data_IF_761790511202
#
_entry.id   IF_761790511202
#
_cell.length_a   1.000
_cell.length_b   1.000
_cell.length_c   1.000
_cell.angle_alpha   90.00
_cell.angle_beta   90.00
_cell.angle_gamma   90.00
#
_symmetry.space_group_name_H-M   'P 1'
#
loop_
_entity.id
_entity.type
_entity.pdbx_description
1 polymer ?
#
# COMPACT_ATOMS: atom_id res chain seq x y z
N UNK A 1 17.43 -25.92 44.49
CA UNK A 1 17.85 -24.73 43.04
C UNK A 1 18.90 -23.44 44.04
N UNK A 2 20.18 -23.40 43.75
CA UNK A 2 20.75 -22.36 44.24
C UNK A 2 21.66 -21.28 42.65
N UNK A 3 21.58 -20.49 43.15
CA UNK A 3 22.20 -19.22 41.77
C UNK A 3 23.41 -19.34 42.22
N UNK A 4 24.08 -19.20 40.45
CA UNK A 4 25.89 -19.03 40.55
C UNK A 4 26.07 -18.45 39.29
N UNK A 5 26.83 -17.70 40.04
CA UNK A 5 27.79 -16.66 38.87
C UNK A 5 28.53 -17.34 37.75
N UNK A 6 28.89 -17.17 36.56
CA UNK A 6 28.83 -18.18 35.88
C UNK A 6 29.60 -17.02 34.58
N UNK A 7 30.16 -17.41 33.30
CA UNK A 7 30.09 -16.46 32.15
C UNK A 7 30.20 -17.40 31.00
N UNK A 8 29.51 -16.43 29.66
CA UNK A 8 28.85 -16.79 28.90
C UNK A 8 29.96 -17.16 27.79
N UNK A 9 30.09 -17.42 26.68
CA UNK A 9 31.13 -17.63 25.50
C UNK A 9 31.64 -16.22 24.79
N UNK A 10 30.86 -15.13 25.25
CA UNK A 10 31.53 -13.89 24.87
C UNK A 10 32.00 -13.26 26.11
N UNK A 11 32.40 -14.28 27.60
CA UNK A 11 32.76 -13.95 28.50
C UNK A 11 31.71 -12.68 29.64
N UNK A 12 30.64 -12.52 28.95
CA UNK A 12 29.69 -12.08 29.54
C UNK A 12 29.30 -12.84 31.63
N UNK A 13 29.13 -11.71 32.24
CA UNK A 13 28.74 -12.57 33.42
C UNK A 13 27.56 -12.54 33.53
N UNK A 14 26.89 -13.99 33.82
CA UNK A 14 25.84 -14.91 33.57
C UNK A 14 25.29 -15.12 35.01
N UNK A 15 24.32 -15.13 35.55
CA UNK A 15 23.48 -16.12 36.49
C UNK A 15 22.51 -17.20 36.13
N UNK A 16 23.07 -18.00 36.63
CA UNK A 16 22.60 -19.72 36.44
C UNK A 16 21.67 -20.32 37.85
N UNK A 17 21.01 -21.23 36.93
CA UNK A 17 20.68 -21.97 38.46
C UNK A 17 20.18 -23.30 38.73
N UNK A 18 20.93 -23.97 39.64
CA UNK A 18 21.50 -25.29 39.48
C UNK A 18 20.96 -26.36 40.81
N UNK A 19 20.92 -27.21 40.17
CA UNK A 19 20.36 -28.33 41.28
C UNK A 19 20.85 -29.69 41.07
N UNK A 20 21.77 -30.31 41.49
CA UNK A 20 22.43 -31.86 42.17
C UNK A 20 21.87 -32.79 43.49
N UNK A 21 20.86 -32.71 43.66
CA UNK A 21 20.43 -33.20 44.78
C UNK A 21 20.15 -34.74 43.97
N UNK A 22 20.84 -35.56 43.62
CA UNK A 22 20.62 -37.34 43.26
C UNK A 22 20.52 -38.33 44.15
N UNK A 23 21.58 -37.95 45.14
CA UNK A 23 21.71 -38.99 46.05
C UNK A 23 20.44 -38.85 47.07
N UNK A 24 19.86 -38.25 46.92
CA UNK A 24 18.34 -37.91 47.93
C UNK A 24 17.11 -38.78 47.22
N UNK A 25 16.74 -39.10 48.25
CA UNK A 25 15.09 -39.84 47.66
C UNK A 25 13.96 -38.66 48.05
N UNK A 26 12.92 -38.83 47.15
CA UNK A 26 11.69 -37.66 47.03
C UNK A 26 12.24 -36.80 47.05
N UNK A 27 13.09 -36.06 46.68
CA UNK A 27 13.14 -34.39 46.26
C UNK A 27 11.59 -33.96 45.08
N UNK A 28 11.98 -32.63 45.59
CA UNK A 28 10.96 -31.71 45.61
C UNK A 28 10.95 -30.48 45.44
N UNK A 29 12.17 -30.01 44.60
CA UNK A 29 13.08 -28.54 44.86
C UNK A 29 12.29 -27.76 43.27
N UNK A 30 11.65 -26.53 43.99
CA UNK A 30 10.89 -25.83 42.91
C UNK A 30 11.81 -24.43 43.05
N UNK A 31 11.85 -23.75 41.94
CA UNK A 31 12.22 -22.30 41.51
C UNK A 31 11.54 -21.81 40.93
N UNK A 32 10.80 -20.98 41.05
CA UNK A 32 9.72 -19.19 40.51
C UNK A 32 10.64 -18.13 39.53
N UNK A 33 10.05 -17.90 38.58
CA UNK A 33 10.41 -16.64 38.35
C UNK A 33 9.57 -15.60 38.97
N UNK A 34 10.12 -14.39 38.86
CA UNK A 34 9.15 -13.05 39.05
C UNK A 34 7.47 -13.21 37.91
N UNK A 35 6.93 -12.15 38.68
CA UNK A 35 5.70 -12.45 37.45
C UNK A 35 5.96 -11.51 36.23
N UNK A 36 5.14 -12.16 35.21
CA UNK A 36 5.74 -11.53 33.73
C UNK A 36 4.52 -11.32 33.11
N UNK A 37 4.34 -10.19 32.48
CA UNK A 37 3.20 -9.45 31.70
C UNK A 37 3.35 -10.07 30.06
N UNK A 38 1.64 -10.14 30.17
CA UNK A 38 1.40 -11.17 28.90
C UNK A 38 1.49 -10.16 27.92
N UNK A 39 1.87 -8.57 28.00
CA UNK A 39 1.51 -7.23 27.04
C UNK A 39 0.22 -7.43 25.76
N UNK A 40 -0.80 -8.41 26.27
CA UNK A 40 -2.04 -8.64 26.02
C UNK A 40 -1.71 -9.85 25.01
N UNK A 41 -0.80 -10.62 24.62
CA UNK A 41 -0.65 -12.09 24.32
C UNK A 41 -1.16 -12.87 24.99
N UNK A 42 -2.10 -13.50 24.00
CA UNK A 42 -2.90 -15.12 24.66
C UNK A 42 -1.56 -16.41 24.10
N UNK A 43 -1.07 -16.04 23.52
CA UNK A 43 0.20 -17.15 23.48
C UNK A 43 1.70 -17.06 23.23
N UNK A 44 2.16 -16.90 24.30
CA UNK A 44 3.83 -17.00 24.80
C UNK A 44 4.43 -18.16 24.10
N UNK A 45 5.79 -18.33 24.26
CA UNK A 45 6.94 -19.32 23.95
C UNK A 45 8.16 -19.09 25.22
N UNK A 46 8.27 -20.36 25.75
CA UNK A 46 9.08 -20.46 26.69
C UNK A 46 10.63 -20.97 25.63
N UNK A 47 11.35 -20.40 25.65
CA UNK A 47 13.12 -21.10 25.66
C UNK A 47 13.45 -21.43 26.32
N UNK A 48 13.92 -22.54 26.49
CA UNK A 48 14.74 -23.18 27.86
C UNK A 48 16.30 -23.23 27.42
N UNK A 49 17.15 -22.73 27.67
CA UNK A 49 18.83 -23.23 27.28
C UNK A 49 19.51 -23.87 28.85
N UNK A 50 19.93 -25.50 29.00
CA UNK A 50 20.28 -26.16 30.12
C UNK A 50 21.13 -27.53 29.94
N UNK A 51 21.97 -27.76 30.84
CA UNK A 51 22.60 -28.51 30.82
C UNK A 51 22.36 -29.69 31.70
N UNK A 52 22.47 -31.02 31.40
CA UNK A 52 21.67 -32.14 32.23
C UNK A 52 22.89 -32.98 32.09
N UNK A 53 23.61 -33.85 32.98
CA UNK A 53 24.22 -34.76 33.37
C UNK A 53 23.91 -35.96 33.46
N UNK A 54 24.41 -37.08 32.38
CA UNK A 54 23.99 -38.47 32.91
C UNK A 54 24.18 -38.91 34.02
N UNK A 55 23.41 -39.58 34.15
CA UNK A 55 22.65 -40.17 35.29
C UNK A 55 23.65 -41.68 35.63
N UNK A 56 24.25 -42.57 34.49
CA UNK A 56 25.10 -43.45 34.38
C UNK A 56 26.75 -42.89 35.01
N UNK A 57 27.08 -41.32 34.47
CA UNK A 57 28.04 -40.92 34.96
C UNK A 57 28.20 -40.49 36.47
N UNK A 58 27.07 -40.54 37.17
CA UNK A 58 27.07 -39.96 39.01
C UNK A 58 27.21 -41.34 39.89
N UNK A 59 28.39 -41.39 40.66
CA UNK A 59 28.59 -42.18 41.61
C UNK A 59 27.43 -42.43 42.46
N UNK A 60 26.63 -43.32 42.61
CA UNK A 60 25.82 -43.71 43.81
C UNK A 60 24.31 -43.07 43.62
N UNK A 61 24.00 -42.66 42.45
CA UNK A 61 22.50 -42.03 41.85
C UNK A 61 20.94 -43.05 41.52
N UNK A 62 21.98 -44.33 41.78
CA UNK A 62 21.34 -45.60 40.57
C UNK A 62 20.02 -45.87 41.67
N UNK A 63 18.95 -45.19 40.70
CA UNK A 63 17.57 -45.60 41.36
C UNK A 63 16.84 -44.45 41.95
N UNK A 64 17.63 -43.07 41.92
CA UNK A 64 16.80 -41.95 42.24
C UNK A 64 17.34 -41.06 41.13
N UNK A 65 18.37 -41.05 40.65
CA UNK A 65 18.45 -39.85 39.88
C UNK A 65 17.71 -40.12 38.29
N UNK A 66 17.20 -38.71 38.48
CA UNK A 66 16.51 -38.70 36.87
C UNK A 66 17.02 -37.51 35.66
N UNK A 67 16.53 -37.49 34.86
CA UNK A 67 16.96 -36.95 33.28
C UNK A 67 16.07 -36.04 32.93
N UNK A 68 15.00 -35.57 33.75
CA UNK A 68 13.80 -34.77 33.47
C UNK A 68 13.80 -33.60 34.55
N UNK A 69 13.23 -32.81 34.13
CA UNK A 69 12.56 -31.80 35.02
C UNK A 69 11.12 -31.57 34.33
N UNK A 70 10.12 -30.69 35.23
CA UNK A 70 8.81 -30.53 35.24
C UNK A 70 8.92 -28.57 34.64
N UNK A 71 8.38 -28.36 33.72
CA UNK A 71 8.06 -26.77 33.73
C UNK A 71 6.34 -26.72 34.08
N UNK A 72 5.85 -25.64 34.65
CA UNK A 72 5.15 -25.28 35.02
C UNK A 72 4.83 -23.65 35.13
N UNK A 73 3.75 -23.62 34.82
CA UNK A 73 2.64 -21.88 35.21
C UNK A 73 1.64 -21.73 36.00
N UNK A 74 1.51 -20.66 36.30
CA UNK A 74 0.36 -19.71 36.94
C UNK A 74 -0.05 -18.62 36.72
N UNK A 75 -1.00 -18.25 36.48
CA UNK A 75 -1.55 -17.41 35.75
C UNK A 75 -2.39 -16.28 36.74
N UNK A 76 -2.19 -14.89 37.04
CA UNK A 76 -2.46 -14.21 38.03
C UNK A 76 -3.08 -12.98 37.27
N UNK A 77 -3.60 -11.72 37.66
CA UNK A 77 -4.05 -10.23 37.67
C UNK A 77 -3.03 -9.13 38.14
N UNK A 78 -2.10 -10.08 39.16
CA UNK A 78 -1.06 -9.29 40.09
C UNK A 78 -1.61 -8.76 41.13
N UNK A 79 -2.59 -8.37 41.17
CA UNK A 79 -3.71 -8.10 42.87
C UNK A 79 -3.83 -9.43 43.79
N UNK A 80 -2.81 -10.64 43.46
CA UNK A 80 -2.95 -11.48 44.53
C UNK A 80 -1.18 -11.58 45.34
N UNK A 81 -0.46 -10.63 44.51
CA UNK A 81 0.85 -10.70 45.36
C UNK A 81 0.17 -9.82 46.41
N UNK A 82 -0.33 -9.18 46.98
CA UNK A 82 -0.98 -8.34 48.32
C UNK A 82 -1.29 -9.62 48.93
N UNK A 83 -1.72 -10.77 49.31
CA UNK A 83 -1.14 -11.43 50.33
C UNK A 83 -0.22 -12.12 50.49
N UNK A 84 1.16 -11.82 50.46
CA UNK A 84 2.44 -11.73 50.83
C UNK A 84 2.67 -11.56 51.93
N UNK A 85 1.59 -10.53 52.94
CA UNK A 85 1.55 -10.06 54.53
C UNK A 85 0.52 -10.85 55.36
N UNK A 86 0.24 -12.08 55.36
CA UNK A 86 0.04 -12.66 56.39
C UNK A 86 -1.12 -12.46 57.43
N UNK A 87 -2.09 -11.71 56.42
CA UNK A 87 -3.63 -11.52 57.30
C UNK A 87 -4.78 -12.32 56.60
N UNK A 88 -4.68 -13.44 57.78
CA UNK A 88 -6.15 -13.91 58.11
C UNK A 88 -7.20 -13.57 58.23
N UNK A 89 -8.24 -14.62 57.36
CA UNK A 89 -9.20 -14.67 57.06
C UNK A 89 -10.42 -15.23 58.39
N UNK A 90 -9.76 -16.18 59.19
CA UNK A 90 -10.08 -17.03 60.10
C UNK A 90 -9.31 -17.56 61.06
N UNK A 91 -8.64 -17.14 61.30
CA UNK A 91 -8.45 -17.46 62.38
C UNK A 91 -7.34 -18.95 63.34
N UNK A 92 -7.42 -19.78 61.88
CA UNK A 92 -6.51 -21.22 61.96
C UNK A 92 -5.34 -20.62 61.11
N UNK A 93 -3.86 -20.80 61.92
CA UNK A 93 -2.99 -20.70 61.27
C UNK A 93 -2.26 -22.17 60.51
N UNK A 94 -2.54 -21.68 59.38
CA UNK A 94 -2.11 -22.85 58.54
C UNK A 94 -0.34 -22.97 58.84
N UNK A 95 -0.32 -24.18 58.06
CA UNK A 95 1.24 -24.22 58.60
C UNK A 95 2.00 -24.02 57.75
N UNK A 96 3.50 -23.52 57.75
CA UNK A 96 4.43 -23.09 56.45
C UNK A 96 4.25 -24.67 55.51
N UNK A 97 4.04 -25.60 55.60
CA UNK A 97 4.09 -26.98 54.94
C UNK A 97 2.78 -27.01 54.22
N UNK A 98 1.72 -26.52 54.88
CA UNK A 98 0.54 -26.41 54.58
C UNK A 98 0.43 -25.47 53.27
N UNK A 99 0.69 -24.06 53.75
CA UNK A 99 0.99 -22.97 52.60
C UNK A 99 1.70 -23.06 51.62
N UNK A 100 2.96 -23.90 51.38
CA UNK A 100 3.47 -24.30 50.43
C UNK A 100 2.81 -24.79 49.58
N UNK A 101 2.45 -26.35 49.89
CA UNK A 101 1.39 -26.78 49.32
C UNK A 101 0.16 -26.52 48.14
N UNK A 102 -0.32 -25.23 49.21
CA UNK A 102 -1.68 -24.60 48.66
C UNK A 102 -1.03 -23.96 47.48
N UNK A 103 0.44 -23.03 47.37
CA UNK A 103 1.14 -22.56 46.30
C UNK A 103 1.41 -23.31 45.44
N UNK A 104 1.57 -24.22 45.82
CA UNK A 104 2.20 -25.31 44.67
C UNK A 104 1.12 -25.87 43.71
N UNK A 105 -0.11 -25.94 44.80
CA UNK A 105 -1.25 -26.61 44.08
C UNK A 105 -2.18 -25.55 42.72
N UNK A 106 -1.30 -24.41 42.98
CA UNK A 106 -2.16 -23.33 41.62
C UNK A 106 -1.53 -23.45 40.37
N UNK A 107 -0.25 -24.33 40.24
CA UNK A 107 0.52 -24.08 39.30
C UNK A 107 -0.07 -25.57 38.56
N UNK A 108 -0.17 -24.72 36.94
CA UNK A 108 -0.54 -26.03 35.78
C UNK A 108 1.01 -26.33 35.44
N UNK A 109 0.78 -27.90 35.22
CA UNK A 109 1.99 -28.75 34.60
C UNK A 109 1.90 -28.06 32.95
N UNK A 110 2.72 -27.50 32.61
CA UNK A 110 3.27 -27.43 31.12
C UNK A 110 3.59 -28.96 30.47
N UNK A 111 5.08 -29.19 30.51
CA UNK A 111 5.51 -30.27 30.03
C UNK A 111 6.53 -30.97 30.96
N UNK A 112 6.75 -32.45 31.12
CA UNK A 112 8.50 -33.14 31.54
C UNK A 112 9.69 -32.28 30.30
N UNK A 113 10.57 -31.98 30.75
CA UNK A 113 11.59 -31.40 29.84
C UNK A 113 12.76 -32.32 29.82
N UNK A 114 13.06 -32.59 28.95
CA UNK A 114 14.20 -33.59 28.91
C UNK A 114 15.42 -33.22 28.16
N UNK A 115 16.61 -33.68 28.44
CA UNK A 115 17.73 -33.29 27.29
C UNK A 115 17.65 -34.41 25.77
N UNK A 116 18.33 -33.40 24.71
CA UNK A 116 18.57 -34.21 23.31
C UNK A 116 19.79 -34.54 23.56
N UNK A 117 20.70 -34.12 24.52
CA UNK A 117 21.96 -34.60 24.77
C UNK A 117 22.53 -34.60 26.24
N UNK A 118 22.83 -35.43 27.38
CA UNK A 118 23.57 -35.26 28.25
C UNK A 118 25.40 -35.50 28.33
N UNK A 119 25.55 -34.84 29.53
CA UNK A 119 27.24 -34.60 29.40
C UNK A 119 27.43 -35.68 30.49
N UNK A 120 28.64 -36.58 29.94
CA UNK A 120 29.47 -37.72 31.04
C UNK A 120 30.73 -37.05 32.14
N UNK A 121 31.26 -37.62 32.79
CA UNK A 121 32.68 -37.87 33.18
C UNK A 121 33.64 -37.23 32.18
N UNK A 122 33.52 -37.64 31.10
CA UNK A 122 34.80 -37.93 29.77
C UNK A 122 34.55 -36.61 29.10
N UNK A 123 33.29 -35.57 29.08
CA UNK A 123 32.94 -34.48 28.75
C UNK A 123 33.10 -33.32 29.28
N UNK A 124 33.01 -33.64 30.97
CA UNK A 124 33.96 -32.91 32.05
C UNK A 124 35.51 -32.62 31.74
N UNK A 125 35.95 -33.67 31.76
CA UNK A 125 37.65 -33.99 31.05
C UNK A 125 37.80 -33.07 30.06
N UNK A 126 37.09 -33.01 29.43
CA UNK A 126 37.37 -32.00 27.90
C UNK A 126 37.06 -30.97 27.82
N UNK A 127 35.94 -30.24 29.05
CA UNK A 127 35.33 -29.29 29.66
C UNK A 127 34.56 -29.17 28.21
N UNK A 128 33.56 -29.64 27.80
CA UNK A 128 32.63 -29.68 27.28
C UNK A 128 31.20 -29.95 28.10
N UNK A 129 30.69 -29.31 28.04
CA UNK A 129 29.08 -28.73 28.46
C UNK A 129 28.40 -28.71 27.13
N UNK A 130 27.38 -29.79 27.07
CA UNK A 130 26.25 -29.83 26.63
C UNK A 130 24.95 -29.13 26.92
N UNK A 131 24.74 -28.07 25.63
CA UNK A 131 23.92 -27.00 26.06
C UNK A 131 22.45 -27.57 25.38
N UNK A 132 21.28 -27.79 26.20
CA UNK A 132 20.20 -28.06 25.20
C UNK A 132 19.23 -26.86 24.64
N UNK A 133 18.50 -26.85 24.00
CA UNK A 133 17.73 -25.85 23.81
C UNK A 133 16.21 -26.37 23.44
N UNK A 134 15.24 -26.14 24.36
CA UNK A 134 13.70 -26.42 24.31
C UNK A 134 12.80 -25.26 24.47
N UNK A 135 12.00 -25.43 23.82
CA UNK A 135 10.84 -24.54 23.49
C UNK A 135 9.65 -24.87 23.68
N UNK A 136 8.52 -24.42 24.15
CA UNK A 136 7.52 -24.91 24.43
C UNK A 136 6.80 -23.62 24.62
N UNK A 137 5.10 -24.00 23.78
CA UNK A 137 4.43 -22.10 24.01
C UNK A 137 3.24 -22.65 25.09
N UNK A 138 2.78 -22.22 25.61
CA UNK A 138 1.78 -21.36 26.52
C UNK A 138 0.33 -20.42 25.69
N UNK A 139 -0.54 -21.49 26.17
CA UNK A 139 -1.75 -20.42 25.85
C UNK A 139 -3.08 -21.37 25.71
N UNK A 140 -4.31 -20.66 25.25
CA UNK A 140 -4.60 -19.07 25.58
C UNK A 140 -4.50 -18.59 27.05
N UNK A 141 -3.43 -17.97 27.03
CA UNK A 141 -3.50 -16.76 28.09
C UNK A 141 -4.49 -16.03 28.66
N UNK A 142 -4.89 -15.63 29.81
CA UNK A 142 -6.17 -14.83 29.71
C UNK A 142 -5.93 -14.18 31.20
N UNK A 143 -5.49 -13.98 31.51
CA UNK A 143 -4.90 -12.88 32.48
C UNK A 143 -3.41 -11.83 32.35
N UNK A 144 -3.62 -10.67 32.80
CA UNK A 144 -2.60 -9.79 32.60
C UNK A 144 -1.15 -10.53 32.76
N UNK A 145 -0.57 -11.65 33.85
CA UNK A 145 0.31 -12.03 33.75
C UNK A 145 0.72 -13.25 34.26
N UNK A 146 1.54 -14.03 34.50
CA UNK A 146 1.66 -15.30 35.09
C UNK A 146 3.44 -15.32 35.64
N UNK A 147 3.17 -16.70 36.34
CA UNK A 147 4.26 -17.04 36.60
C UNK A 147 5.09 -18.31 36.55
N UNK A 148 6.27 -18.43 35.77
CA UNK A 148 6.76 -19.75 35.71
C UNK A 148 7.39 -20.41 36.96
N UNK A 149 7.33 -21.66 36.98
CA UNK A 149 8.26 -22.58 38.12
C UNK A 149 8.68 -23.65 37.17
N UNK A 150 10.04 -24.10 37.84
CA UNK A 150 10.45 -25.67 37.63
C UNK A 150 10.68 -26.79 39.35
N UNK A 151 10.17 -27.72 38.38
CA UNK A 151 10.58 -28.33 39.33
C UNK A 151 11.26 -29.81 39.41
N UNK A 152 12.26 -30.00 40.14
CA UNK A 152 13.36 -30.87 40.00
C UNK A 152 12.89 -31.99 41.35
N UNK A 153 12.82 -33.24 40.56
CA UNK A 153 12.66 -34.44 41.57
C UNK A 153 13.53 -35.34 41.81
N UNK A 154 15.47 -34.79 41.42
CA UNK A 154 16.29 -35.87 41.46
C UNK A 154 17.31 -35.64 40.16
N UNK A 155 17.51 -34.58 39.46
CA UNK A 155 18.18 -34.49 38.55
C UNK A 155 19.53 -33.84 39.25
N UNK A 156 20.37 -33.83 37.91
CA UNK A 156 21.47 -32.80 37.69
C UNK A 156 21.67 -32.23 36.77
N UNK A 157 20.98 -30.83 36.96
CA UNK A 157 20.64 -29.58 35.84
C UNK A 157 21.34 -28.81 36.56
N UNK A 158 21.53 -27.75 35.33
CA UNK A 158 21.93 -26.07 35.43
C UNK A 158 21.07 -25.39 34.26
N UNK A 159 19.84 -24.33 34.58
CA UNK A 159 19.41 -23.72 34.10
C UNK A 159 20.06 -21.98 33.17
N UNK A 160 20.56 -22.74 32.20
CA UNK A 160 21.98 -21.31 31.50
C UNK A 160 20.57 -19.93 31.45
N UNK A 161 19.34 -20.36 30.53
CA UNK A 161 18.76 -19.28 30.12
C UNK A 161 17.09 -19.48 30.22
N UNK A 162 16.48 -18.77 30.36
CA UNK A 162 14.88 -18.79 30.15
C UNK A 162 14.53 -17.64 29.33
N UNK A 163 14.03 -17.88 28.25
CA UNK A 163 13.72 -16.77 27.64
C UNK A 163 12.08 -16.88 27.14
N UNK A 164 11.51 -15.83 27.80
CA UNK A 164 9.66 -15.96 27.29
C UNK A 164 9.35 -14.83 26.52
N UNK A 165 9.16 -15.27 25.48
CA UNK A 165 8.38 -14.07 24.06
C UNK A 165 7.25 -14.39 23.49
N UNK A 166 6.72 -13.64 22.84
CA UNK A 166 5.44 -13.91 22.04
C UNK A 166 5.90 -13.21 20.77
N UNK A 167 4.66 -13.90 19.69
CA UNK A 167 5.30 -13.58 18.27
C UNK A 167 4.01 -12.21 17.91
N UNK A 168 4.39 -11.64 16.81
CA UNK A 168 3.81 -10.33 16.34
C UNK A 168 4.37 -10.31 15.09
N UNK A 169 2.96 -10.05 14.49
CA UNK A 169 2.96 -9.01 13.20
C UNK A 169 3.54 -7.68 12.85
N UNK A 170 4.96 -7.41 12.44
CA UNK A 170 5.17 -6.17 12.93
C UNK A 170 4.44 -4.91 11.78
N UNK A 171 4.61 -3.79 12.47
CA UNK A 171 3.86 -2.41 11.46
C UNK A 171 4.41 -2.74 10.13
N UNK A 172 3.71 -2.55 9.08
CA UNK A 172 4.40 -2.54 7.42
C UNK A 172 3.69 -1.63 6.69
N UNK A 173 4.14 -1.22 6.23
CA UNK A 173 3.66 -0.47 5.10
C UNK A 173 3.54 -1.13 3.32
N UNK A 174 2.77 -1.32 3.14
CA UNK A 174 2.46 -1.87 1.78
C UNK A 174 1.29 -1.58 0.78
N UNK A 175 1.50 -1.54 -0.18
CA UNK A 175 0.60 -0.97 -1.27
C UNK A 175 -0.06 0.11 -0.75
N UNK A 176 0.64 1.35 -0.33
CA UNK A 176 0.09 2.43 0.34
C UNK A 176 -0.89 2.35 1.43
N UNK A 177 -0.99 1.06 2.17
CA UNK A 177 -1.81 0.32 3.52
C UNK A 177 -0.69 0.44 4.31
N UNK A 178 -1.19 1.21 5.42
CA UNK A 178 -0.65 0.73 6.75
C UNK A 178 -0.89 -0.28 7.45
N UNK A 179 -0.44 -1.65 7.80
CA UNK A 179 -1.21 -1.96 8.61
C UNK A 179 -0.55 -2.08 9.82
N UNK A 180 -1.09 -2.25 11.14
CA UNK A 180 -0.48 -1.89 12.34
C UNK A 180 -0.03 -2.90 13.52
N UNK A 181 0.76 -3.31 14.55
CA UNK A 181 1.47 -4.46 15.25
C UNK A 181 0.27 -4.80 15.48
N UNK A 182 0.46 -6.33 15.07
CA UNK A 182 -0.86 -6.90 15.27
C UNK A 182 -0.38 -8.34 16.04
N UNK A 183 -1.33 -8.91 17.38
CA UNK A 183 -0.61 -9.81 18.00
C UNK A 183 -1.88 -10.92 17.27
N UNK A 184 -0.78 -12.16 17.21
CA UNK A 184 -1.61 -13.41 16.06
C UNK A 184 -2.53 -13.86 17.63
N UNK A 185 -3.63 -14.81 16.56
CA UNK A 185 -4.94 -15.55 17.75
C UNK A 185 -4.05 -16.62 18.08
N UNK A 186 -4.36 -17.33 19.26
CA UNK A 186 -3.61 -18.45 20.10
C UNK A 186 -3.80 -19.57 19.03
N UNK A 187 -4.36 -20.20 18.42
CA UNK A 187 -4.82 -21.29 17.69
C UNK A 187 -4.56 -21.45 16.70
N UNK A 188 -3.53 -22.59 16.58
CA UNK A 188 -2.16 -22.84 15.51
C UNK A 188 -2.66 -22.22 13.94
N UNK A 189 -3.76 -22.82 13.34
CA UNK A 189 -4.39 -22.46 12.14
C UNK A 189 -5.20 -21.49 12.06
N UNK A 190 -5.33 -20.62 12.83
CA UNK A 190 -6.18 -19.15 12.53
C UNK A 190 -5.46 -18.28 12.15
N UNK A 191 -6.19 -17.18 10.97
CA UNK A 191 -5.23 -16.39 10.91
C UNK A 191 -6.43 -14.90 10.83
N UNK A 192 -5.62 -13.73 11.53
CA UNK A 192 -6.13 -12.52 11.97
C UNK A 192 -6.17 -11.66 11.13
N UNK A 193 -7.50 -11.95 10.27
CA UNK A 193 -7.72 -10.55 9.12
C UNK A 193 -7.37 -9.01 9.63
N UNK A 194 -6.56 -8.39 9.31
CA UNK A 194 -6.27 -6.80 9.74
C UNK A 194 -6.72 -5.88 8.52
N UNK A 195 -7.77 -5.08 8.55
CA UNK A 195 -7.81 -4.05 7.88
C UNK A 195 -6.82 -2.76 8.18
N UNK A 196 -6.08 -2.94 6.37
CA UNK A 196 -5.25 -1.83 6.55
C UNK A 196 -5.91 -0.58 6.36
N UNK A 197 -4.76 0.47 6.90
CA UNK A 197 -5.55 1.97 6.63
C UNK A 197 -4.70 2.55 5.46
N UNK A 198 -5.08 3.33 4.57
CA UNK A 198 -4.70 3.93 3.98
C UNK A 198 -4.05 5.34 3.60
N UNK A 199 -2.31 5.31 3.32
CA UNK A 199 -1.75 5.95 3.86
C UNK A 199 -2.39 7.60 3.75
N UNK A 200 -1.49 8.41 4.13
CA UNK A 200 -1.82 10.29 3.91
C UNK A 200 -2.30 10.48 2.15
N UNK A 201 -2.88 11.07 2.12
CA UNK A 201 -3.24 11.46 0.57
C UNK A 201 -3.50 9.67 -0.32
N UNK A 202 -4.20 9.49 0.43
CA UNK A 202 -4.29 8.37 -0.95
C UNK A 202 -5.94 7.27 -0.32
N UNK A 203 -6.33 7.03 -1.35
CA UNK A 203 -7.92 5.96 -0.99
C UNK A 203 -7.93 4.20 -1.50
N UNK A 204 -8.53 3.66 -1.15
CA UNK A 204 -8.76 2.42 -1.43
C UNK A 204 -9.07 2.19 -3.10
N UNK A 205 -8.30 1.93 -4.02
CA UNK A 205 -9.05 1.72 -5.24
C UNK A 205 -10.22 1.19 -5.38
N UNK A 206 -10.95 0.23 -4.78
CA UNK A 206 -12.46 -0.60 -5.02
C UNK A 206 -12.33 -0.76 -3.18
N UNK A 207 -12.31 -1.87 -2.61
CA UNK A 207 -12.13 -1.88 -1.50
C UNK A 207 -10.90 -1.29 -0.23
N UNK A 208 -11.18 -1.38 1.05
CA UNK A 208 -10.22 -1.67 2.12
C UNK A 208 -9.31 -2.45 1.81
N UNK A 209 -8.39 -2.68 1.96
CA UNK A 209 -6.92 -3.12 1.76
C UNK A 209 -6.55 -4.38 3.15
N UNK A 210 -6.86 -5.35 2.88
CA UNK A 210 -6.65 -6.71 4.05
C UNK A 210 -5.13 -7.52 3.98
N UNK A 211 -4.79 -7.70 5.09
CA UNK A 211 -3.62 -8.54 5.45
C UNK A 211 -4.14 -9.55 6.17
N UNK A 212 -3.41 -10.34 6.44
CA UNK A 212 -3.93 -11.85 7.43
C UNK A 212 -2.61 -12.25 8.13
N UNK A 213 -2.06 -11.95 9.86
CA UNK A 213 -1.56 -12.09 10.70
C UNK A 213 -1.19 -13.79 11.41
N UNK A 214 0.00 -14.71 10.86
CA UNK A 214 -0.40 -15.99 10.92
C UNK A 214 0.69 -16.19 12.39
N UNK A 215 -0.06 -17.39 12.63
CA UNK A 215 0.59 -17.50 14.67
C UNK A 215 2.30 -17.40 14.50
N UNK A 216 3.19 -17.31 12.97
CA UNK A 216 4.44 -17.19 13.48
C UNK A 216 4.97 -15.80 13.16
N UNK A 217 3.77 -14.91 13.21
CA UNK A 217 3.99 -13.27 13.13
C UNK A 217 4.41 -12.95 11.61
N UNK A 218 3.78 -13.59 10.92
CA UNK A 218 3.81 -12.96 9.52
C UNK A 218 2.67 -12.49 8.85
N UNK A 219 3.43 -11.82 7.92
CA UNK A 219 1.70 -11.17 7.41
C UNK A 219 1.61 -11.60 5.85
N UNK A 220 0.76 -12.11 5.88
CA UNK A 220 -0.13 -13.31 4.55
C UNK A 220 -1.12 -12.31 3.58
N UNK A 221 -1.29 -13.24 2.53
CA UNK A 221 -2.31 -12.70 1.65
C UNK A 221 -2.54 -11.72 1.87
N UNK A 222 -2.30 -10.81 0.88
CA UNK A 222 -2.44 -8.95 0.41
C UNK A 222 -3.80 -9.02 -0.22
N UNK A 223 -5.10 -8.68 0.33
CA UNK A 223 -5.62 -8.39 -0.59
C UNK A 223 -6.29 -6.86 -0.69
N UNK A 224 -6.84 -6.10 -1.97
CA UNK A 224 -7.06 -4.93 -2.05
C UNK A 224 -5.18 -3.60 -2.47
N UNK A 225 -5.69 -2.67 -2.18
CA UNK A 225 -4.56 -1.87 -2.53
C UNK A 225 -5.54 -0.33 -2.28
N UNK A 226 -3.97 0.23 -1.50
CA UNK A 226 -4.74 2.50 -1.74
C UNK A 226 -3.79 2.76 -2.57
N UNK A 227 -4.39 3.88 -3.53
CA UNK A 227 -3.85 4.85 -4.23
C UNK A 227 -3.54 6.38 -4.19
N UNK A 228 -2.21 7.01 -4.53
CA UNK A 228 -2.57 8.01 -4.05
C UNK A 228 -4.11 8.86 -4.69
N UNK A 229 -4.57 9.83 -3.94
CA UNK A 229 -5.45 10.96 -4.90
C UNK A 229 -4.89 11.71 -6.00
N UNK A 230 -5.98 12.10 -6.79
CA UNK A 230 -5.69 12.99 -7.96
C UNK A 230 -4.55 13.86 -7.43
N UNK A 231 -4.06 14.47 -8.20
CA UNK A 231 -3.23 15.76 -7.69
C UNK A 231 -1.75 14.86 -7.00
N UNK A 232 -1.68 13.82 -6.48
CA UNK A 232 -0.51 12.95 -5.61
C UNK A 232 0.16 12.00 -6.73
N UNK A 233 1.39 11.52 -6.33
CA UNK A 233 2.10 10.37 -6.96
C UNK A 233 2.99 9.94 -5.42
N UNK A 234 2.35 8.33 -5.78
CA UNK A 234 3.32 7.23 -4.83
C UNK A 234 5.65 7.45 -5.29
N UNK A 235 5.95 7.89 -3.81
CA UNK A 235 6.75 8.08 -3.73
C UNK A 235 7.95 7.51 -2.82
N UNK A 236 8.64 5.99 -2.60
CA UNK A 236 8.38 5.16 -1.52
C UNK A 236 7.67 5.12 -0.17
N UNK A 237 6.48 4.49 -1.32
CA UNK A 237 5.48 3.94 -0.10
C UNK A 237 4.34 5.02 0.49
N UNK A 238 4.58 6.18 -0.10
CA UNK A 238 4.36 7.74 0.85
C UNK A 238 3.64 8.28 -0.41
N UNK A 239 2.31 9.18 -0.27
CA UNK A 239 1.90 10.36 -1.85
C UNK A 239 2.24 11.05 -1.25
N UNK A 240 3.21 11.78 -2.63
CA UNK A 240 3.85 13.19 -2.81
C UNK A 240 2.96 13.80 -3.51
N UNK A 241 2.77 15.11 -3.43
CA UNK A 241 2.21 15.97 -3.83
C UNK A 241 2.82 16.34 -5.16
N UNK A 242 2.29 16.10 -6.68
CA UNK A 242 2.87 16.62 -7.90
C UNK A 242 3.22 17.80 -7.90
N UNK A 243 4.72 17.83 -8.80
CA UNK A 243 5.47 19.14 -8.50
C UNK A 243 4.92 19.94 -9.16
N UNK A 244 4.80 21.42 -9.74
CA UNK A 244 4.58 22.46 -10.47
C UNK A 244 4.76 22.09 -11.79
N UNK A 245 3.87 21.97 -12.98
CA UNK A 245 4.42 21.57 -14.43
C UNK A 245 3.61 20.13 -14.46
N UNK A 246 3.37 19.42 -13.42
CA UNK A 246 2.91 18.12 -13.27
C UNK A 246 1.57 18.18 -13.13
N UNK A 247 0.82 16.70 -13.60
CA UNK A 247 -0.72 16.93 -13.16
C UNK A 247 -0.75 15.15 -13.21
N UNK A 248 -2.17 15.14 -12.47
CA UNK A 248 -2.45 13.92 -12.21
C UNK A 248 -3.99 13.85 -12.20
N UNK A 249 -4.47 13.02 -13.23
CA UNK A 249 -6.43 13.11 -13.66
C UNK A 249 -6.91 12.06 -13.08
N UNK A 250 -5.79 10.66 -13.31
CA UNK A 250 -6.80 9.77 -12.47
C UNK A 250 -6.14 8.83 -11.88
N UNK A 251 -6.58 7.86 -10.95
CA UNK A 251 -6.33 7.08 -9.85
C UNK A 251 -5.52 6.16 -10.37
N UNK A 252 -5.46 5.08 -11.43
CA UNK A 252 -5.00 3.91 -11.55
C UNK A 252 -3.94 4.07 -12.07
N UNK A 253 -3.34 5.60 -12.54
CA UNK A 253 -1.69 6.16 -13.07
C UNK A 253 -1.16 5.90 -11.75
N UNK A 254 0.36 5.67 -11.24
CA UNK A 254 0.86 6.07 -10.08
C UNK A 254 1.79 6.90 -9.88
N UNK A 255 2.14 8.07 -10.90
CA UNK A 255 2.87 8.52 -11.42
C UNK A 255 2.09 9.81 -11.85
N UNK A 256 3.09 11.14 -11.38
CA UNK A 256 2.23 12.85 -12.04
C UNK A 256 2.98 12.56 -13.66
N UNK A 257 2.21 13.27 -14.47
CA UNK A 257 3.08 12.95 -16.01
C UNK A 257 2.70 14.81 -16.05
N UNK A 258 3.89 14.78 -16.67
CA UNK A 258 3.98 16.38 -17.24
C UNK A 258 2.88 17.24 -17.91
N UNK A 259 2.39 18.40 -17.90
CA UNK A 259 2.06 18.67 -18.64
C UNK A 259 1.70 18.37 -19.99
N UNK A 260 0.82 18.52 -21.06
CA UNK A 260 1.07 18.36 -22.65
C UNK A 260 1.20 19.82 -22.93
N UNK A 261 1.81 20.21 -24.35
CA UNK A 261 2.04 20.77 -25.15
C UNK A 261 1.10 22.09 -24.97
N UNK A 262 1.25 23.17 -24.67
CA UNK A 262 0.47 24.76 -24.33
C UNK A 262 -0.43 24.14 -23.50
N UNK A 263 -0.07 23.88 -22.00
CA UNK A 263 -0.41 23.71 -21.68
C UNK A 263 0.06 23.92 -19.89
N UNK A 264 -0.23 24.47 -18.86
CA UNK A 264 0.52 24.62 -17.63
C UNK A 264 0.14 24.43 -16.72
N UNK A 265 0.67 23.97 -15.24
CA UNK A 265 0.07 23.23 -13.88
C UNK A 265 0.76 24.27 -13.31
N UNK A 266 0.11 25.58 -13.11
CA UNK A 266 0.50 26.89 -12.17
C UNK A 266 0.78 26.89 -10.93
N UNK A 267 0.12 25.61 -10.30
CA UNK A 267 0.24 24.87 -8.28
C UNK A 267 0.91 23.57 -8.76
N UNK A 268 1.16 23.41 -7.50
CA UNK A 268 0.93 21.88 -6.98
C UNK A 268 0.39 21.25 -6.74
N UNK A 269 0.22 19.99 -6.97
CA UNK A 269 -1.06 19.15 -6.71
C UNK A 269 -2.12 19.53 -7.85
N UNK A 270 -2.03 19.85 -8.78
CA UNK A 270 -2.43 19.86 -10.68
C UNK A 270 -3.56 18.51 -10.17
N UNK A 271 -4.69 18.72 -10.85
CA UNK A 271 -5.63 17.47 -10.87
C UNK A 271 -5.76 17.42 -13.13
N UNK A 272 -5.09 18.74 -13.20
CA UNK A 272 -5.40 18.89 -14.87
C UNK A 272 -4.46 20.26 -15.08
N UNK A 273 -3.86 20.17 -16.14
CA UNK A 273 -3.24 21.42 -16.82
C UNK A 273 -4.53 22.38 -17.34
N UNK A 274 -3.95 23.54 -17.77
CA UNK A 274 -4.90 24.59 -17.65
C UNK A 274 -4.09 25.37 -18.99
N UNK A 275 -4.90 25.58 -19.99
CA UNK A 275 -3.96 25.87 -21.83
C UNK A 275 -3.86 26.96 -21.23
N UNK A 276 -2.58 27.26 -22.26
CA UNK A 276 -2.33 29.13 -22.46
C UNK A 276 -3.28 29.61 -23.12
N UNK A 277 -2.83 31.11 -23.02
CA UNK A 277 -3.85 31.62 -23.85
C UNK A 277 -3.74 31.54 -25.32
N UNK A 278 -4.37 31.80 -25.71
CA UNK A 278 -4.64 31.48 -27.50
C UNK A 278 -4.79 30.21 -27.73
N UNK A 279 -4.43 28.89 -26.73
CA UNK A 279 -5.15 28.04 -27.00
C UNK A 279 -6.43 27.34 -26.19
N UNK A 280 -6.74 26.08 -26.54
CA UNK A 280 -8.08 25.47 -26.23
C UNK A 280 -8.18 24.00 -26.26
N UNK A 281 -9.46 23.48 -25.43
CA UNK A 281 -9.17 22.38 -25.48
C UNK A 281 -11.00 21.88 -25.33
N UNK A 282 -11.71 20.81 -25.79
CA UNK A 282 -12.76 20.30 -25.78
C UNK A 282 -12.93 19.39 -24.22
N UNK A 283 -14.17 19.46 -24.13
CA UNK A 283 -14.53 18.52 -22.87
C UNK A 283 -14.21 16.80 -23.53
N UNK A 284 -14.37 16.73 -24.37
CA UNK A 284 -13.88 15.00 -25.26
C UNK A 284 -13.10 14.73 -25.26
N UNK A 285 -12.12 15.96 -25.12
CA UNK A 285 -10.40 15.50 -25.84
C UNK A 285 -9.89 15.16 -23.99
N UNK A 286 -9.14 13.79 -24.45
CA UNK A 286 -8.25 13.28 -22.95
C UNK A 286 -7.69 14.24 -22.32
N UNK A 287 -7.36 14.53 -20.91
CA UNK A 287 -6.69 15.37 -20.21
C UNK A 287 -4.86 15.52 -20.69
N UNK A 288 -4.30 14.41 -21.25
CA UNK A 288 -3.51 14.05 -21.86
C UNK A 288 -2.75 14.78 -23.39
N UNK A 289 -4.23 14.91 -23.45
CA UNK A 289 -3.92 15.72 -25.16
C UNK A 289 -3.62 17.13 -25.13
N UNK A 290 -3.19 17.41 -25.65
CA UNK A 290 -2.16 19.02 -25.94
C UNK A 290 -3.18 20.22 -26.03
N UNK A 291 -3.28 21.21 -25.45
CA UNK A 291 -3.92 22.35 -26.31
C UNK A 291 -3.50 22.87 -27.43
N UNK A 292 -4.84 23.26 -28.37
CA UNK A 292 -4.75 23.41 -29.41
C UNK A 292 -5.20 24.74 -30.14
N UNK A 293 -5.19 25.07 -30.93
CA UNK A 293 -5.63 26.38 -31.59
C UNK A 293 -6.72 26.39 -32.66
N UNK A 294 -7.23 27.59 -33.29
CA UNK A 294 -8.39 27.34 -34.56
C UNK A 294 -7.14 27.01 -35.58
N UNK A 295 -7.38 26.63 -37.21
CA UNK A 295 -6.31 26.72 -37.90
C UNK A 295 -6.52 27.97 -38.70
N UNK A 296 -5.18 27.84 -39.22
CA UNK A 296 -4.84 29.14 -40.63
C UNK A 296 -5.78 28.91 -41.39
N UNK A 297 -5.97 29.78 -42.32
CA UNK A 297 -6.42 29.83 -43.62
C UNK A 297 -6.30 28.54 -44.50
N UNK A 298 -7.34 28.21 -45.79
CA UNK A 298 -6.78 27.15 -46.57
C UNK A 298 -5.64 27.58 -47.37
N UNK A 299 -5.22 26.97 -48.53
CA UNK A 299 -4.13 26.89 -49.33
C UNK A 299 -4.74 26.82 -50.18
N UNK A 300 -3.86 27.09 -51.65
CA UNK A 300 -4.09 26.82 -53.28
C UNK A 300 -5.31 27.29 -53.55
N UNK A 301 -6.29 27.84 -53.20
CA UNK A 301 -7.66 27.70 -53.40
C UNK A 301 -7.59 28.27 -54.82
N UNK A 302 -8.02 27.32 -55.76
CA UNK A 302 -8.67 27.34 -57.12
C UNK A 302 -10.30 27.85 -57.46
N UNK A 303 -10.42 28.67 -58.57
CA UNK A 303 -12.02 28.49 -58.77
C UNK A 303 -11.76 27.87 -60.38
N UNK A 304 -13.04 26.93 -60.76
CA UNK A 304 -13.03 26.91 -62.11
C UNK A 304 -14.73 27.36 -62.61
N UNK A 305 -15.10 28.29 -63.34
CA UNK A 305 -16.21 28.30 -63.88
C UNK A 305 -16.26 27.80 -65.33
N UNK A 306 -17.75 27.11 -64.81
CA UNK A 306 -18.72 26.63 -65.95
C UNK A 306 -20.09 27.13 -66.14
N UNK A 307 -19.81 28.38 -67.14
CA UNK A 307 -21.43 29.01 -67.69
C UNK A 307 -21.80 29.48 -65.90
N UNK A 308 -22.63 29.07 -65.37
CA UNK A 308 -23.57 29.77 -64.00
C UNK A 308 -23.10 28.68 -62.44
N UNK A 309 -21.82 27.67 -62.80
CA UNK A 309 -21.89 27.01 -61.91
C UNK A 309 -20.50 27.29 -61.97
N UNK A 310 -19.49 26.96 -60.36
CA UNK A 310 -18.50 27.36 -60.38
C UNK A 310 -17.89 26.17 -59.15
N UNK A 311 -16.80 25.32 -59.87
CA UNK A 311 -16.17 23.88 -58.97
C UNK A 311 -14.71 25.28 -58.48
N UNK A 312 -14.76 24.99 -56.83
CA UNK A 312 -14.26 25.53 -56.36
C UNK A 312 -12.96 23.99 -55.49
N UNK A 313 -11.75 24.18 -55.36
CA UNK A 313 -10.92 22.85 -54.79
C UNK A 313 -9.99 23.88 -54.24
N UNK A 314 -9.39 23.47 -53.18
CA UNK A 314 -8.64 24.02 -52.32
C UNK A 314 -7.82 22.74 -51.33
N UNK A 315 -6.72 23.62 -50.97
CA UNK A 315 -5.31 22.41 -50.04
C UNK A 315 -6.29 22.63 -48.30
N UNK A 316 -4.92 21.78 -47.77
CA UNK A 316 -5.58 22.03 -46.25
C UNK A 316 -4.79 23.02 -45.35
N UNK A 317 -4.54 23.58 -44.55
CA UNK A 317 -4.03 24.98 -43.73
C UNK A 317 -2.66 24.48 -43.75
N UNK A 318 -1.43 25.86 -43.77
CA UNK A 318 -0.08 24.82 -42.91
C UNK A 318 -0.19 24.76 -41.69
N UNK A 319 -0.85 25.58 -41.33
CA UNK A 319 -1.02 25.00 -39.36
C UNK A 319 -2.44 24.52 -39.13
N UNK A 320 -2.50 23.37 -38.87
CA UNK A 320 -3.96 23.20 -38.65
C UNK A 320 -4.13 23.09 -36.91
N UNK A 321 -3.46 23.95 -36.60
CA UNK A 321 -3.43 24.05 -34.70
C UNK A 321 -3.51 22.52 -34.06
N UNK A 322 -3.08 21.79 -34.31
CA UNK A 322 -2.73 20.55 -33.93
C UNK A 322 -3.78 19.23 -34.16
N UNK A 323 -5.01 19.66 -34.62
CA UNK A 323 -5.99 18.62 -35.03
C UNK A 323 -6.05 18.05 -36.11
N UNK A 324 -6.81 17.55 -35.94
CA UNK A 324 -7.38 16.36 -37.47
C UNK A 324 -8.51 16.60 -37.95
N UNK A 325 -9.51 17.38 -37.02
CA UNK A 325 -10.93 17.10 -37.21
C UNK A 325 -11.20 19.00 -37.78
N UNK A 326 -10.02 19.04 -38.51
CA UNK A 326 -10.60 20.02 -39.87
C UNK A 326 -11.77 19.90 -40.65
N UNK A 327 -12.64 20.84 -40.59
CA UNK A 327 -14.04 21.03 -41.53
C UNK A 327 -13.97 22.53 -42.30
N UNK A 328 -14.72 22.48 -43.38
CA UNK A 328 -14.48 23.75 -43.93
C UNK A 328 -15.61 24.76 -44.05
N UNK A 329 -15.89 26.19 -44.04
CA UNK A 329 -16.98 26.52 -44.18
C UNK A 329 -16.92 27.94 -45.52
N UNK A 330 -17.77 27.88 -46.08
CA UNK A 330 -17.99 28.87 -47.47
C UNK A 330 -18.93 29.70 -47.22
N UNK A 331 -18.81 30.69 -47.51
CA UNK A 331 -19.45 32.33 -46.95
C UNK A 331 -19.52 32.94 -48.47
N UNK A 332 -20.62 33.35 -49.43
CA UNK A 332 -20.39 33.70 -50.75
C UNK A 332 -21.57 35.06 -50.64
N UNK A 333 -20.63 35.99 -51.19
CA UNK A 333 -21.36 37.20 -51.42
C UNK A 333 -21.22 37.43 -52.59
N UNK A 334 -21.82 38.49 -53.42
CA UNK A 334 -21.87 39.18 -54.42
C UNK A 334 -22.06 40.31 -54.59
N UNK A 335 -21.34 41.08 -55.63
CA UNK A 335 -21.58 42.77 -55.49
C UNK A 335 -22.52 43.01 -56.79
N UNK A 336 -23.20 43.75 -55.76
CA UNK A 336 -24.70 44.55 -56.42
C UNK A 336 -24.57 45.30 -57.64
N UNK A 337 -25.53 45.59 -58.41
CA UNK A 337 -25.79 46.12 -59.75
C UNK A 337 -25.09 47.43 -59.34
N UNK A 338 -24.61 49.03 -59.66
CA UNK A 338 -24.17 50.06 -59.63
C UNK A 338 -23.30 49.94 -58.74
N UNK A 339 -22.61 48.97 -58.00
CA UNK A 339 -21.41 49.04 -57.20
C UNK A 339 -21.68 49.24 -55.69
N UNK A 340 -22.40 49.08 -55.62
CA UNK A 340 -23.09 49.65 -53.80
C UNK A 340 -22.61 48.79 -52.92
N UNK A 341 -22.35 47.95 -52.94
CA UNK A 341 -21.66 46.87 -52.07
C UNK A 341 -21.67 45.57 -52.36
N UNK A 342 -21.67 44.81 -51.30
CA UNK A 342 -21.33 43.16 -51.13
C UNK A 342 -22.68 43.08 -50.05
N UNK A 343 -23.36 42.06 -50.71
CA UNK A 343 -24.16 41.23 -50.12
C UNK A 343 -24.35 39.68 -50.51
N UNK A 344 -24.70 38.35 -49.12
CA UNK A 344 -24.16 37.47 -49.00
C UNK A 344 -25.13 36.95 -49.80
N UNK A 345 -24.93 35.59 -51.05
CA UNK A 345 -25.54 34.67 -51.74
C UNK A 345 -26.99 34.45 -51.44
N UNK A 346 -28.11 34.53 -52.11
CA UNK A 346 -29.42 34.09 -52.22
C UNK A 346 -30.02 33.06 -51.85
N UNK A 347 -31.10 32.68 -51.11
CA UNK A 347 -31.13 31.08 -51.16
C UNK A 347 -31.11 30.49 -52.02
N UNK A 348 -31.28 30.63 -53.44
CA UNK A 348 -31.11 29.86 -54.94
C UNK A 348 -30.06 29.35 -55.12
N UNK A 349 -28.67 29.69 -54.40
CA UNK A 349 -27.29 29.31 -54.57
C UNK A 349 -27.33 27.96 -53.87
N UNK A 350 -26.82 26.79 -54.79
CA UNK A 350 -26.99 25.68 -54.34
C UNK A 350 -25.35 25.21 -53.87
N UNK A 351 -25.14 24.75 -52.77
CA UNK A 351 -23.79 24.37 -52.32
C UNK A 351 -23.94 22.54 -52.27
N UNK A 352 -23.07 21.78 -53.34
CA UNK A 352 -22.86 20.33 -53.23
C UNK A 352 -21.46 19.67 -52.81
N UNK A 353 -21.42 19.04 -51.75
CA UNK A 353 -22.55 19.04 -50.97
C UNK A 353 -23.17 19.65 -50.14
N UNK A 354 -22.73 20.54 -49.43
CA UNK A 354 -23.24 21.43 -48.52
C UNK A 354 -22.28 22.66 -48.37
N UNK A 355 -22.29 23.74 -47.64
CA UNK A 355 -21.99 24.89 -47.59
C UNK A 355 -20.89 25.01 -45.97
N UNK A 356 -21.46 24.41 -45.22
CA UNK A 356 -20.44 24.32 -43.82
C UNK A 356 -20.02 23.40 -43.75
N UNK A 357 -19.37 23.18 -43.01
CA UNK A 357 -18.68 21.46 -42.08
C UNK A 357 -18.38 20.86 -42.82
N UNK A 358 -17.72 20.92 -44.30
CA UNK A 358 -17.02 20.43 -45.53
C UNK A 358 -15.92 19.59 -44.64
N UNK A 359 -15.51 17.95 -45.19
CA UNK A 359 -14.37 17.63 -44.65
C UNK A 359 -13.47 17.21 -46.09
N UNK A 360 -14.44 17.21 -47.13
CA UNK A 360 -13.62 17.50 -48.36
C UNK A 360 -13.38 18.93 -48.58
N UNK A 361 -11.83 19.11 -49.35
CA UNK A 361 -11.33 20.31 -49.99
C UNK A 361 -11.89 20.63 -51.72
N UNK A 362 -13.07 20.58 -51.79
CA UNK A 362 -13.32 21.08 -53.13
C UNK A 362 -15.53 20.83 -52.86
N UNK A 363 -16.02 21.65 -53.26
CA UNK A 363 -17.39 21.97 -53.73
C UNK A 363 -17.36 22.50 -54.97
N UNK A 364 -18.98 22.11 -55.45
CA UNK A 364 -19.09 22.77 -56.62
C UNK A 364 -20.88 23.92 -56.34
N UNK A 365 -20.58 24.96 -56.69
CA UNK A 365 -21.72 26.22 -56.32
C UNK A 365 -22.31 26.20 -57.90
N UNK A 366 -23.42 26.12 -57.97
CA UNK A 366 -24.67 25.78 -58.69
C UNK A 366 -25.98 26.97 -58.52
N UNK A 367 -26.65 27.20 -60.15
CA UNK A 367 -27.36 28.00 -59.57
C UNK A 367 -27.31 29.99 -59.54
N UNK A 368 -25.67 30.07 -59.80
CA UNK A 368 -25.49 31.52 -59.50
C UNK A 368 -25.66 32.65 -61.53
N UNK A 369 -26.47 33.62 -60.61
CA UNK A 369 -26.88 34.61 -61.98
C UNK A 369 -25.49 34.65 -62.69
N UNK A 370 -25.78 34.81 -64.11
CA UNK A 370 -24.95 35.25 -65.01
C UNK A 370 -24.23 36.61 -65.11
N UNK A 371 -23.20 36.64 -65.35
CA UNK A 371 -22.52 38.25 -65.71
C UNK A 371 -22.54 38.97 -64.65
N UNK A 372 -22.02 37.93 -62.81
CA UNK A 372 -22.03 38.66 -62.09
C UNK A 372 -20.86 38.31 -60.93
N UNK A 373 -20.23 39.19 -60.04
CA UNK A 373 -19.20 39.30 -59.74
C UNK A 373 -19.35 38.38 -57.86
N UNK A 374 -18.82 37.21 -57.96
CA UNK A 374 -18.93 36.44 -56.70
C UNK A 374 -17.77 36.42 -55.88
N UNK A 375 -17.37 37.04 -54.59
CA UNK A 375 -16.48 36.79 -54.06
C UNK A 375 -16.52 35.37 -52.82
N UNK A 376 -15.98 34.22 -52.81
CA UNK A 376 -16.39 33.24 -51.72
C UNK A 376 -15.04 32.96 -50.91
N UNK A 377 -15.55 33.42 -49.87
CA UNK A 377 -14.37 33.11 -48.34
C UNK A 377 -14.52 31.69 -48.44
N UNK A 378 -13.57 31.21 -48.01
CA UNK A 378 -13.21 30.01 -47.65
C UNK A 378 -12.42 29.96 -46.51
N UNK A 379 -13.08 29.46 -45.14
CA UNK A 379 -12.66 29.30 -43.89
C UNK A 379 -12.24 27.73 -43.22
N UNK A 380 -11.56 27.46 -42.94
CA UNK A 380 -11.19 26.43 -42.28
C UNK A 380 -11.18 26.18 -40.48
N UNK A 381 -12.26 25.68 -39.80
CA UNK A 381 -12.25 25.61 -38.65
C UNK A 381 -11.65 23.78 -38.41
N UNK A 382 -11.93 23.99 -36.90
CA UNK A 382 -11.56 22.48 -36.28
C UNK A 382 -12.60 22.74 -34.72
N UNK A 383 -12.46 21.14 -34.15
CA UNK A 383 -13.29 21.61 -33.12
C UNK A 383 -13.11 22.60 -31.93
N UNK A 384 -12.07 23.37 -31.63
CA UNK A 384 -11.77 24.52 -31.04
C UNK A 384 -11.76 26.07 -31.31
N UNK A 385 -12.34 25.71 -32.33
CA UNK A 385 -12.74 27.11 -33.66
C UNK A 385 -13.96 27.84 -32.79
N UNK A 386 -14.97 27.23 -32.46
CA UNK A 386 -15.83 27.96 -31.27
C UNK A 386 -15.46 28.50 -29.97
N UNK A 387 -14.27 27.79 -29.81
CA UNK A 387 -14.10 28.27 -28.06
C UNK A 387 -13.50 29.75 -28.43
N UNK A 388 -12.56 30.09 -29.78
CA UNK A 388 -11.74 30.95 -29.98
C UNK A 388 -12.42 32.50 -30.45
N UNK A 389 -13.14 32.53 -29.56
CA UNK A 389 -14.03 34.09 -29.92
C UNK A 389 -13.47 34.58 -30.07
N UNK A 390 -12.44 35.28 -29.39
CA UNK A 390 -11.39 36.86 -30.01
C UNK A 390 -10.33 36.07 -30.99
N UNK A 391 -9.98 35.17 -31.53
CA UNK A 391 -9.34 34.84 -32.60
C UNK A 391 -9.93 35.58 -34.07
N UNK A 392 -9.44 36.28 -34.62
CA UNK A 392 -9.48 36.76 -35.97
C UNK A 392 -9.66 35.51 -36.91
N UNK A 393 -10.78 35.36 -37.28
CA UNK A 393 -11.29 34.25 -38.76
C UNK A 393 -10.32 35.03 -39.95
N UNK A 394 -9.73 33.72 -40.37
CA UNK A 394 -9.30 33.74 -41.56
C UNK A 394 -10.10 33.18 -42.70
N UNK A 395 -9.20 33.96 -43.97
CA UNK A 395 -10.10 33.36 -45.03
C UNK A 395 -9.49 33.26 -46.00
N UNK A 396 -9.64 32.63 -47.00
CA UNK A 396 -9.25 32.58 -48.05
C UNK A 396 -9.95 33.25 -49.12
N UNK A 397 -9.88 34.11 -49.74
CA UNK A 397 -10.64 34.86 -50.92
C UNK A 397 -11.10 34.47 -52.39
N UNK A 398 -11.73 33.35 -52.95
CA UNK A 398 -12.16 33.56 -54.62
C UNK A 398 -13.18 34.59 -55.03
N UNK A 399 -12.52 35.33 -56.08
CA UNK A 399 -13.34 35.97 -56.64
C UNK A 399 -13.59 35.51 -57.86
N UNK A 400 -14.80 35.52 -58.22
CA UNK A 400 -15.57 34.71 -59.37
C UNK A 400 -16.42 35.97 -60.42
N UNK A 401 -16.46 35.38 -61.85
CA UNK A 401 -16.98 36.25 -62.66
C UNK A 401 -17.79 35.22 -63.47
N UNK A 402 -19.04 35.08 -63.56
CA UNK A 402 -20.28 33.97 -63.77
C UNK A 402 -20.16 34.16 -65.41
N UNK A 403 -20.31 33.09 -66.09
CA UNK A 403 -20.54 33.52 -67.90
C UNK A 403 -21.53 33.31 -68.27
N UNK A 404 -22.38 33.45 -69.46
CA UNK A 404 -23.63 33.15 -70.42
C UNK A 404 -23.84 31.64 -70.33
N UNK A 405 -24.85 31.07 -69.74
CA UNK A 405 -25.10 29.58 -69.48
C UNK A 405 -25.73 29.75 -71.04
#
# INVERSE_FOLDING_TARGET
WEEIGEVDEDYAPIHTYQVCRVMEQNQNNWLHTNWILTEGAQRVYIELKFTLRDCNSLPGGVGTCKETFNMYYYETNGDEDDMEDGRMRDGVGITEEEDRVLKESRYIKIDTIAADESFTELDLGDRVMKLNTEVRDLGPLSRKGFYLAFQDLGACIALVSVRVFYKRCPFLVKSLAEFPDTIPASEASQLVEVVGRCVNNSVPLYESPRMHCSTEGEWLVPIGKCVCKTGFEEVSGSCQVCKMGFYRSQLETSACSKCPPHSVARQMGATACSCEDGYYKIDSDPPSMACTRPPSAPRNAISNVNETSVFLEWSVPVETGGRKDIRYNILCRHVLPDGRGLEECGPNVRFLPRRLGLSNTSVMVADLQSHTNYSFLLEAINGVSELAKDHAKQYVTLNVTTNQA
#
